data_IF_980903639414
#
_entry.id   IF_980903639414
#
_cell.length_a   1.000
_cell.length_b   1.000
_cell.length_c   1.000
_cell.angle_alpha   90.00
_cell.angle_beta   90.00
_cell.angle_gamma   90.00
#
_symmetry.space_group_name_H-M   'P 1'
#
loop_
_entity.id
_entity.type
_entity.pdbx_description
1 polymer ?
#
# COMPACT_ATOMS: atom_id res chain seq x y z
N UNK A 1 -18.67 -8.93 15.47
CA UNK A 1 -18.79 -8.84 14.50
C UNK A 1 -18.59 -7.32 14.39
N UNK A 2 -18.19 -6.49 13.34
CA UNK A 2 -17.97 -5.17 13.02
C UNK A 2 -19.08 -4.30 13.14
N UNK A 3 -19.55 -2.93 14.04
CA UNK A 3 -20.31 -2.45 13.63
C UNK A 3 -20.77 -1.96 12.44
N UNK A 4 -22.43 -1.89 12.04
CA UNK A 4 -22.82 -1.73 10.40
C UNK A 4 -22.51 -0.57 10.32
N UNK A 5 -22.60 0.67 11.75
CA UNK A 5 -22.36 2.40 10.86
C UNK A 5 -21.34 2.65 11.25
N UNK A 6 -20.12 1.60 11.38
CA UNK A 6 -18.39 2.35 10.83
C UNK A 6 -17.97 3.39 9.77
N UNK A 7 -17.44 3.94 10.22
CA UNK A 7 -17.42 4.44 8.67
C UNK A 7 -16.27 4.22 8.04
N UNK A 8 -16.63 3.43 6.48
CA UNK A 8 -15.35 2.96 5.38
C UNK A 8 -15.62 3.59 4.51
N UNK A 9 -13.94 3.59 4.20
CA UNK A 9 -13.96 4.18 2.52
C UNK A 9 -13.75 3.59 1.55
N UNK A 10 -14.26 3.76 0.49
CA UNK A 10 -13.94 2.65 -0.72
C UNK A 10 -13.47 3.19 -1.81
N UNK A 11 -12.36 2.37 -2.93
CA UNK A 11 -12.36 2.82 -3.90
C UNK A 11 -12.60 3.55 -5.32
N UNK A 12 -13.94 2.53 -4.95
CA UNK A 12 -14.70 3.19 -6.70
C UNK A 12 -16.26 2.55 -6.16
N UNK A 13 -17.64 3.12 -6.58
CA UNK A 13 -18.74 2.66 -6.51
C UNK A 13 -19.01 1.29 -6.23
N UNK A 14 -18.42 0.05 -6.98
CA UNK A 14 -18.48 -1.22 -7.47
C UNK A 14 -17.95 -1.75 -5.67
N UNK A 15 -17.30 -1.35 -4.83
CA UNK A 15 -16.49 -1.65 -3.87
C UNK A 15 -18.04 -0.98 -2.67
N UNK A 16 -17.94 -0.19 -3.25
CA UNK A 16 -18.88 0.70 -1.62
C UNK A 16 -20.26 -0.30 -2.08
N UNK A 17 -20.75 -0.65 -3.34
CA UNK A 17 -22.35 -1.24 -3.61
C UNK A 17 -21.98 -2.70 -2.98
N UNK A 18 -21.01 -3.67 -2.94
CA UNK A 18 -20.84 -4.97 -2.73
C UNK A 18 -20.63 -4.77 -0.57
N UNK A 19 -19.96 -3.86 -0.27
CA UNK A 19 -19.78 -3.46 0.74
C UNK A 19 -20.85 -3.41 1.31
N UNK A 20 -21.54 -2.49 1.08
CA UNK A 20 -23.72 -1.93 1.31
C UNK A 20 -24.21 -3.24 1.07
N UNK A 21 -24.56 -3.98 0.57
CA UNK A 21 -24.50 -5.19 0.06
C UNK A 21 -24.61 -6.35 1.60
N UNK A 22 -23.31 -6.12 1.76
CA UNK A 22 -22.83 -7.06 3.21
C UNK A 22 -23.36 -6.51 4.44
N UNK A 23 -24.29 -5.31 4.57
CA UNK A 23 -25.29 -4.69 5.56
C UNK A 23 -24.51 -3.24 5.91
N UNK A 24 -23.61 -3.24 5.58
CA UNK A 24 -22.84 -1.66 5.77
C UNK A 24 -23.44 -0.38 5.47
N UNK A 25 -23.47 0.98 6.53
CA UNK A 25 -24.43 1.51 6.45
C UNK A 25 -24.00 3.02 5.72
N UNK A 26 -22.51 3.33 6.70
CA UNK A 26 -21.57 4.35 6.86
C UNK A 26 -20.61 3.66 5.25
N UNK A 27 -21.01 4.18 4.23
CA UNK A 27 -19.57 3.66 3.28
C UNK A 27 -19.74 4.55 2.04
N UNK A 28 -18.46 5.38 2.15
CA UNK A 28 -18.34 6.41 1.39
C UNK A 28 -17.26 6.53 0.62
N UNK A 29 -17.45 6.58 -1.16
CA UNK A 29 -16.73 6.69 -2.26
C UNK A 29 -15.47 7.62 -2.27
N UNK A 30 -14.14 7.50 -1.96
CA UNK A 30 -12.99 8.06 -2.04
C UNK A 30 -12.55 8.50 -3.10
N UNK A 31 -13.75 9.61 -4.21
CA UNK A 31 -13.00 9.84 -5.14
C UNK A 31 -11.87 10.46 -5.89
N UNK A 32 -11.35 11.53 -5.01
CA UNK A 32 -9.89 12.24 -5.04
C UNK A 32 -9.48 12.18 -3.41
N UNK A 33 -10.57 13.50 -2.27
CA UNK A 33 -10.13 13.53 -1.41
C UNK A 33 -11.50 13.48 -0.70
N UNK A 34 -11.18 13.09 0.61
CA UNK A 34 -12.25 13.41 1.94
C UNK A 34 -11.38 13.75 3.13
N UNK A 35 -12.11 14.08 4.23
CA UNK A 35 -11.82 14.61 5.54
C UNK A 35 -12.70 13.73 6.33
N UNK A 36 -12.03 13.37 7.24
CA UNK A 36 -12.32 12.72 8.72
C UNK A 36 -11.53 12.58 9.76
N UNK A 37 -12.58 13.15 10.79
CA UNK A 37 -11.76 13.88 12.17
C UNK A 37 -10.74 14.66 11.99
N UNK A 38 -11.07 15.52 10.91
CA UNK A 38 -9.54 16.78 11.01
C UNK A 38 -8.28 16.29 10.31
N UNK A 39 -8.12 14.63 9.94
CA UNK A 39 -7.67 14.27 8.95
C UNK A 39 -7.99 14.41 7.12
N UNK A 40 -6.98 14.87 6.68
CA UNK A 40 -7.23 14.89 4.92
C UNK A 40 -6.73 13.44 5.01
N UNK A 41 -7.36 12.61 3.85
CA UNK A 41 -7.63 11.84 3.53
C UNK A 41 -7.08 11.90 1.67
N UNK A 42 -6.20 11.28 1.16
CA UNK A 42 -5.79 11.83 -0.32
C UNK A 42 -6.21 10.44 -1.18
N UNK A 43 -6.63 9.98 -2.10
CA UNK A 43 -6.49 8.68 -3.09
C UNK A 43 -5.14 9.05 -3.81
N UNK A 44 -4.71 7.50 -3.84
CA UNK A 44 -3.53 7.66 -5.49
C UNK A 44 -3.48 6.53 -6.15
N UNK A 45 -3.34 6.60 -7.19
CA UNK A 45 -3.10 5.22 -7.85
C UNK A 45 -2.16 4.09 -7.49
N UNK A 46 -2.01 3.11 -8.24
CA UNK A 46 -1.50 1.78 -8.02
C UNK A 46 -2.04 1.09 -9.18
N UNK A 47 -1.30 0.22 -9.26
CA UNK A 47 -1.36 -0.88 -10.22
C UNK A 47 -0.82 -2.34 -9.66
N UNK A 48 -1.85 -3.28 -9.29
CA UNK A 48 -1.53 -4.61 -8.67
C UNK A 48 -1.03 -5.51 -9.69
N UNK A 49 -0.13 -5.61 -10.12
CA UNK A 49 0.38 -6.31 -11.43
C UNK A 49 1.26 -5.81 -12.56
N UNK A 50 1.82 -6.10 -13.32
CA UNK A 50 2.73 -5.46 -14.52
C UNK A 50 1.85 -5.23 -15.62
N UNK A 51 2.18 -4.63 -16.33
CA UNK A 51 1.58 -3.95 -17.92
C UNK A 51 1.55 -5.68 -18.54
N UNK A 52 1.75 -6.18 -18.54
CA UNK A 52 1.69 -7.52 -19.01
C UNK A 52 0.64 -8.38 -18.61
N UNK A 53 0.46 -8.28 -17.59
CA UNK A 53 -0.60 -9.18 -16.88
C UNK A 53 -1.72 -8.19 -17.32
N UNK A 54 -1.73 -7.10 -16.86
CA UNK A 54 -2.90 -6.57 -17.37
C UNK A 54 -3.44 -6.65 -19.16
N UNK A 55 -2.85 -6.76 -19.84
CA UNK A 55 -2.31 -7.27 -21.36
C UNK A 55 -3.70 -8.40 -21.08
N UNK A 56 -3.47 -9.04 -20.13
CA UNK A 56 -4.15 -10.42 -20.18
C UNK A 56 -5.23 -10.21 -19.68
N UNK A 57 -7.25 -10.65 -20.46
CA UNK A 57 -8.15 -10.45 -19.16
C UNK A 57 -8.41 -11.54 -18.39
N UNK A 58 -8.10 -12.17 -18.32
CA UNK A 58 -8.22 -13.51 -17.41
C UNK A 58 -7.13 -13.02 -16.02
N UNK A 59 -6.17 -12.75 -16.09
CA UNK A 59 -5.38 -11.96 -15.28
C UNK A 59 -5.55 -10.39 -14.88
N UNK A 60 -6.08 -9.40 -15.53
CA UNK A 60 -6.84 -8.13 -15.19
C UNK A 60 -8.15 -8.13 -14.34
N UNK A 61 -8.57 -9.10 -14.66
CA UNK A 61 -9.93 -9.41 -14.01
C UNK A 61 -9.81 -9.41 -12.27
N UNK A 62 -9.07 -10.52 -11.87
CA UNK A 62 -8.53 -10.95 -10.58
C UNK A 62 -7.63 -10.00 -9.80
N UNK A 63 -6.86 -9.49 -11.07
CA UNK A 63 -6.06 -8.25 -10.17
C UNK A 63 -6.77 -7.29 -9.64
N UNK A 64 -7.98 -6.05 -10.53
CA UNK A 64 -8.37 -5.62 -10.33
C UNK A 64 -8.02 -4.02 -10.06
N UNK A 65 -8.84 -3.21 -9.39
CA UNK A 65 -8.09 -2.14 -9.36
C UNK A 65 -8.00 -2.04 -7.59
N UNK A 66 -6.69 -1.33 -7.40
CA UNK A 66 -6.06 -0.95 -5.83
C UNK A 66 -5.63 0.60 -5.50
N UNK A 67 -6.43 1.60 -4.68
CA UNK A 67 -5.71 2.60 -4.34
C UNK A 67 -4.58 2.28 -3.39
N UNK A 68 -3.79 3.48 -3.47
CA UNK A 68 -2.87 4.11 -2.60
C UNK A 68 -3.69 5.39 -1.79
N UNK A 69 -3.30 5.74 -0.72
CA UNK A 69 -3.62 6.78 0.80
C UNK A 69 -2.49 7.29 1.11
N UNK A 70 -3.16 9.44 0.98
CA UNK A 70 -2.32 9.34 1.68
C UNK A 70 -2.93 10.26 2.90
N UNK A 71 -2.16 10.40 3.43
CA UNK A 71 -2.93 10.60 5.25
C UNK A 71 -2.09 12.28 5.88
N UNK A 72 -2.80 13.58 5.81
CA UNK A 72 -2.53 14.63 6.21
C UNK A 72 -2.57 15.22 7.52
N UNK A 73 -2.23 16.05 8.52
CA UNK A 73 -2.90 16.55 9.37
C UNK A 73 -1.87 17.33 10.45
N UNK A 74 -2.37 18.63 10.41
CA UNK A 74 -1.79 19.85 11.05
C UNK A 74 -1.20 19.17 12.69
N UNK A 75 0.25 19.08 12.35
CA UNK A 75 1.05 18.75 13.45
C UNK A 75 1.68 17.67 13.30
N UNK A 76 1.11 16.74 12.61
CA UNK A 76 1.41 15.30 12.38
C UNK A 76 2.49 14.97 10.99
N UNK A 77 2.53 14.15 10.83
CA UNK A 77 3.48 13.95 9.70
C UNK A 77 2.76 13.40 8.27
N UNK A 78 3.41 13.72 7.34
CA UNK A 78 2.40 12.68 5.92
C UNK A 78 2.68 11.52 5.91
N UNK A 79 1.40 10.48 5.65
CA UNK A 79 1.76 9.01 5.80
C UNK A 79 0.88 9.38 4.31
N UNK A 80 2.00 8.51 3.85
CA UNK A 80 1.62 7.66 2.44
C UNK A 80 1.62 5.91 2.72
N UNK A 81 -0.04 5.45 2.09
CA UNK A 81 0.12 4.26 2.42
C UNK A 81 -0.12 3.65 1.25
N UNK A 82 1.03 3.45 0.16
CA UNK A 82 0.82 2.70 -0.90
C UNK A 82 -0.14 1.87 -1.59
N UNK A 83 -0.42 0.69 -0.46
CA UNK A 83 -1.43 -0.30 -0.98
C UNK A 83 -1.10 -1.52 -2.11
N UNK A 84 -1.56 -2.32 -2.60
CA UNK A 84 -1.54 -3.49 -3.60
C UNK A 84 -0.95 -2.55 -4.94
N UNK A 85 0.40 -2.31 -4.86
CA UNK A 85 0.67 -1.90 -6.21
C UNK A 85 2.05 -2.47 -6.18
N UNK A 86 2.70 -2.57 -7.90
CA UNK A 86 4.07 -2.69 -8.23
C UNK A 86 4.26 -1.17 -8.59
N UNK A 87 5.68 -1.03 -8.69
CA UNK A 87 6.20 0.09 -8.47
C UNK A 87 6.13 1.14 -10.01
N UNK A 88 5.53 2.09 -10.14
CA UNK A 88 4.63 2.76 -10.91
C UNK A 88 5.12 4.45 -11.33
N UNK A 89 4.77 4.93 -11.83
CA UNK A 89 4.68 6.22 -12.23
C UNK A 89 3.83 7.20 -10.81
N UNK A 90 2.88 6.33 -10.61
CA UNK A 90 1.97 6.60 -9.80
C UNK A 90 2.52 7.35 -8.73
N UNK A 91 3.26 6.16 -7.97
CA UNK A 91 3.91 5.57 -6.75
C UNK A 91 4.82 6.95 -6.34
N UNK A 92 5.64 7.23 -7.81
CA UNK A 92 6.65 8.56 -8.00
C UNK A 92 6.00 9.52 -7.64
N UNK A 93 4.77 10.13 -8.38
CA UNK A 93 3.68 11.21 -8.27
C UNK A 93 3.36 11.58 -6.68
N UNK A 94 2.90 10.24 -5.98
CA UNK A 94 2.61 10.45 -4.89
C UNK A 94 3.56 11.16 -3.87
N UNK A 95 5.08 10.42 -4.23
CA UNK A 95 5.90 10.66 -3.13
C UNK A 95 6.63 12.40 -3.62
N UNK A 96 6.18 12.69 -5.09
CA UNK A 96 7.06 13.98 -5.08
C UNK A 96 5.51 15.25 -4.66
N UNK A 97 4.58 14.48 -4.92
CA UNK A 97 3.38 15.91 -4.41
C UNK A 97 3.32 15.90 -2.96
N UNK A 98 3.29 14.79 -2.14
CA UNK A 98 2.78 14.99 -0.96
C UNK A 98 3.88 14.67 0.19
N UNK A 99 5.43 14.61 -0.46
CA UNK A 99 6.64 14.64 0.50
C UNK A 99 6.80 13.88 1.90
N UNK A 100 6.05 12.58 1.62
CA UNK A 100 5.24 11.76 2.37
C UNK A 100 6.45 11.26 3.83
N UNK A 101 6.50 11.75 4.87
CA UNK A 101 7.35 11.29 5.74
C UNK A 101 7.79 10.30 6.50
N UNK A 102 6.22 9.49 6.42
CA UNK A 102 6.42 7.81 6.38
C UNK A 102 6.06 7.20 4.84
N UNK A 103 6.03 6.28 4.89
CA UNK A 103 5.68 5.53 3.37
C UNK A 103 5.40 4.39 3.89
N UNK A 104 4.30 3.48 3.80
CA UNK A 104 4.08 2.48 4.40
C UNK A 104 3.75 1.80 3.04
N UNK A 105 4.61 0.38 2.35
CA UNK A 105 4.89 -0.35 1.78
C UNK A 105 4.04 -1.83 2.13
N UNK A 106 3.42 -2.84 0.92
CA UNK A 106 2.98 -4.18 0.47
C UNK A 106 4.15 -4.74 0.06
N UNK A 107 5.16 -5.32 1.19
CA UNK A 107 6.23 -5.69 0.51
C UNK A 107 6.73 -7.06 0.48
N UNK A 108 5.12 -7.85 0.03
CA UNK A 108 5.10 -9.35 0.41
C UNK A 108 6.21 -10.05 -0.78
N UNK A 109 6.64 -9.15 -2.23
CA UNK A 109 6.70 -9.71 -3.16
C UNK A 109 5.38 -10.59 -4.12
N UNK A 110 4.39 -10.60 -3.92
CA UNK A 110 3.36 -11.64 -3.88
C UNK A 110 3.60 -12.47 -5.44
N UNK A 111 3.58 -13.61 -5.85
CA UNK A 111 3.79 -13.85 -7.01
C UNK A 111 2.02 -14.42 -7.32
N UNK A 112 1.81 -14.46 -9.06
CA UNK A 112 1.07 -15.51 -9.21
C UNK A 112 1.54 -16.69 -10.37
N UNK A 113 0.76 -18.40 -9.67
CA UNK A 113 1.66 -19.05 -10.61
C UNK A 113 1.44 -18.95 -11.95
N UNK A 114 2.59 -19.24 -12.33
CA UNK A 114 2.61 -19.10 -14.00
C UNK A 114 3.48 -17.91 -14.45
N UNK A 115 3.63 -16.91 -13.85
CA UNK A 115 4.00 -15.97 -13.99
C UNK A 115 5.18 -15.38 -13.44
N UNK A 116 6.56 -14.97 -13.70
CA UNK A 116 7.98 -14.54 -13.18
C UNK A 116 7.51 -13.15 -12.46
N UNK A 117 6.71 -12.46 -12.92
CA UNK A 117 6.49 -10.93 -12.47
C UNK A 117 5.87 -11.11 -10.96
N UNK A 118 5.93 -9.93 -10.13
CA UNK A 118 4.89 -9.84 -8.69
C UNK A 118 3.88 -8.70 -9.03
N UNK A 119 3.14 -9.43 -7.95
CA UNK A 119 2.00 -8.17 -8.42
C UNK A 119 1.85 -7.03 -7.04
N UNK A 120 2.71 -7.09 -6.53
CA UNK A 120 3.11 -6.53 -5.00
C UNK A 120 4.65 -5.88 -5.09
N UNK A 121 5.10 -4.87 -4.47
CA UNK A 121 6.41 -4.58 -4.21
C UNK A 121 7.27 -6.02 -3.45
N UNK A 122 8.60 -5.43 -3.69
CA UNK A 122 9.38 -6.46 -3.10
C UNK A 122 10.95 -5.47 -2.30
N UNK A 123 11.79 -6.19 -2.11
CA UNK A 123 12.82 -5.69 -1.46
C UNK A 123 13.61 -4.50 -1.95
N UNK A 124 13.20 -4.46 -3.72
CA UNK A 124 14.30 -3.77 -4.18
C UNK A 124 13.09 -2.33 -4.41
N UNK A 125 12.06 -2.15 -4.48
CA UNK A 125 10.88 -1.60 -4.21
C UNK A 125 11.49 -0.60 -2.82
N UNK A 126 11.68 -1.37 -1.82
CA UNK A 126 12.10 -1.04 -0.11
C UNK A 126 13.02 0.33 -0.58
N UNK A 127 14.18 -0.77 -1.23
CA UNK A 127 15.85 0.03 -1.64
C UNK A 127 15.15 1.58 -2.33
N UNK A 128 14.49 1.27 -3.29
CA UNK A 128 14.10 2.19 -4.01
C UNK A 128 13.29 3.63 -3.02
N UNK A 129 12.42 3.01 -2.57
CA UNK A 129 11.81 4.23 -1.93
C UNK A 129 12.74 5.05 -1.16
N UNK A 130 13.39 3.82 -0.28
CA UNK A 130 14.52 5.03 0.59
C UNK A 130 15.61 6.27 -0.27
N UNK A 131 15.49 5.76 -1.52
CA UNK A 131 16.92 6.63 -2.61
C UNK A 131 15.81 7.89 -2.75
N UNK A 132 14.88 7.58 -3.25
CA UNK A 132 14.05 8.49 -4.10
C UNK A 132 13.68 9.14 -2.91
N UNK A 133 12.95 8.89 -1.28
CA UNK A 133 12.24 9.61 -0.37
C UNK A 133 13.29 9.48 1.01
N UNK A 134 14.30 10.28 0.38
CA UNK A 134 15.61 10.49 1.45
C UNK A 134 15.46 10.60 2.79
N UNK A 135 14.45 11.38 3.07
CA UNK A 135 13.87 11.73 4.50
C UNK A 135 12.52 11.01 5.27
N UNK A 136 12.08 9.96 4.59
CA UNK A 136 11.08 9.32 4.77
C UNK A 136 11.69 8.16 5.71
N UNK A 137 10.71 7.51 6.91
CA UNK A 137 10.43 6.07 7.52
C UNK A 137 9.80 5.67 6.28
N UNK A 138 10.22 4.11 6.31
CA UNK A 138 9.90 3.01 5.34
C UNK A 138 9.17 2.52 6.28
N UNK A 139 8.05 1.64 5.98
CA UNK A 139 7.32 0.68 7.21
C UNK A 139 7.35 -0.57 5.86
N UNK A 140 7.72 -1.48 5.99
CA UNK A 140 7.88 -2.94 5.17
C UNK A 140 6.63 -3.66 5.61
N UNK A 141 5.43 -4.00 5.26
CA UNK A 141 4.30 -4.78 5.73
C UNK A 141 4.01 -5.79 4.68
N UNK A 142 2.79 -6.62 4.95
CA UNK A 142 2.21 -7.64 3.51
C UNK A 142 3.01 -8.83 3.62
N UNK A 143 4.25 -9.02 4.71
CA UNK A 143 4.98 -10.29 4.36
C UNK A 143 4.25 -11.91 5.17
N UNK A 144 4.15 -12.91 5.01
CA UNK A 144 4.88 -13.50 6.06
C UNK A 144 3.15 -13.90 6.56
N UNK A 145 2.21 -13.56 6.13
CA UNK A 145 0.66 -14.17 6.15
C UNK A 145 -0.46 -15.10 5.41
N UNK A 146 0.19 -14.91 4.19
CA UNK A 146 -0.19 -15.36 3.01
C UNK A 146 0.24 -16.42 2.18
N UNK A 147 0.02 -17.32 1.41
CA UNK A 147 0.72 -18.46 1.17
C UNK A 147 1.35 -17.97 -0.25
N UNK A 148 0.87 -16.72 -0.66
CA UNK A 148 1.48 -16.64 -2.66
C UNK A 148 2.50 -15.24 -2.10
N UNK A 149 2.89 -14.86 -0.78
CA UNK A 149 4.35 -13.92 -0.80
C UNK A 149 5.60 -14.63 -0.93
N UNK A 150 6.16 -14.32 -1.87
CA UNK A 150 8.19 -14.86 -1.63
C UNK A 150 8.65 -13.93 -1.31
N UNK A 151 8.58 -13.22 -0.43
CA UNK A 151 9.24 -12.46 0.32
C UNK A 151 8.76 -12.33 1.68
N UNK A 152 9.87 -12.73 2.33
CA UNK A 152 9.63 -12.88 3.97
C UNK A 152 10.38 -11.83 4.39
N UNK A 153 10.01 -11.20 6.08
CA UNK A 153 10.76 -10.66 6.83
C UNK A 153 12.13 -10.49 7.11
N UNK A 154 12.74 -11.88 7.00
CA UNK A 154 13.76 -12.59 7.38
C UNK A 154 14.82 -12.15 6.37
N UNK A 155 14.30 -12.23 4.98
CA UNK A 155 14.84 -12.14 3.73
C UNK A 155 14.79 -10.63 3.73
N UNK A 156 13.89 -9.70 4.14
CA UNK A 156 13.87 -8.67 3.71
C UNK A 156 15.24 -7.92 4.69
N UNK A 157 14.95 -8.03 6.16
CA UNK A 157 15.78 -8.14 7.22
C UNK A 157 17.29 -7.88 6.94
N UNK A 158 17.60 -8.87 6.01
CA UNK A 158 18.84 -9.46 5.55
C UNK A 158 19.55 -8.60 4.58
N UNK A 159 18.58 -7.97 3.49
CA UNK A 159 18.64 -6.99 2.26
C UNK A 159 18.53 -5.78 2.89
N UNK A 160 17.89 -4.94 3.35
CA UNK A 160 17.78 -3.78 3.76
C UNK A 160 19.26 -3.58 4.77
N UNK A 161 19.82 -4.57 5.38
CA UNK A 161 21.20 -4.37 5.87
C UNK A 161 21.95 -4.34 5.07
N UNK A 162 22.00 -5.14 4.11
CA UNK A 162 22.98 -5.63 3.25
C UNK A 162 23.32 -4.39 2.12
N UNK A 163 21.99 -3.29 2.24
CA UNK A 163 21.86 -2.28 1.41
C UNK A 163 22.13 -0.74 2.31
N UNK A 164 22.48 -1.25 3.43
CA UNK A 164 22.69 -0.07 4.29
C UNK A 164 21.76 0.72 4.85
N UNK A 165 20.88 0.56 4.75
CA UNK A 165 19.31 1.14 4.68
C UNK A 165 18.13 0.92 6.08
N UNK A 166 18.88 -0.37 6.96
CA UNK A 166 18.46 -0.80 8.21
C UNK A 166 17.39 -0.04 9.18
N UNK A 167 18.59 1.53 9.02
CA UNK A 167 17.69 2.74 10.47
C UNK A 167 16.69 3.77 9.78
N UNK A 168 16.40 3.56 8.12
CA UNK A 168 15.12 4.20 7.69
C UNK A 168 13.89 2.80 7.75
N UNK A 169 14.20 1.90 7.41
CA UNK A 169 13.47 0.50 7.26
C UNK A 169 12.97 0.02 8.61
N UNK A 170 11.59 -0.08 8.98
CA UNK A 170 10.82 -1.27 9.76
C UNK A 170 10.06 -1.54 9.09
N UNK A 171 10.40 -2.63 9.75
CA UNK A 171 9.51 -4.53 9.27
C UNK A 171 9.27 -4.62 10.59
N UNK A 172 7.55 -4.47 11.02
CA UNK A 172 6.77 -5.12 12.46
C UNK A 172 7.10 -6.12 11.99
N UNK A 173 6.38 -6.70 13.46
CA UNK A 173 5.97 -8.06 13.85
C UNK A 173 4.66 -8.31 14.16
N UNK A 174 3.64 -8.80 13.94
CA UNK A 174 2.38 -9.19 13.89
C UNK A 174 2.15 -8.37 15.99
N UNK A 175 0.87 -7.31 15.64
CA UNK A 175 0.79 -6.57 16.94
C UNK A 175 1.57 -5.90 17.13
N UNK A 176 2.80 -5.75 16.55
CA UNK A 176 3.91 -4.17 16.58
C UNK A 176 3.08 -2.83 16.92
N UNK A 177 3.63 -1.93 17.55
CA UNK A 177 3.49 -0.59 17.81
C UNK A 177 4.40 0.28 17.17
N UNK A 178 4.85 1.28 15.99
CA UNK A 178 5.49 2.30 16.07
C UNK A 178 4.93 3.72 15.70
N UNK A 179 5.75 4.41 16.52
CA UNK A 179 5.17 5.90 16.75
C UNK A 179 6.12 6.51 16.00
N UNK A 180 5.87 7.74 15.24
CA UNK A 180 6.25 8.95 14.58
C UNK A 180 6.00 10.53 14.93
#
# INVERSE_FOLDING_TARGET
>A
MLPKDIPLFTQHEKDAQLIRSQGFKNVRVLTDEAEFGGVKITKTGGQHGTDEMYAVPALAKPLGEAMGVVFQAPGYKTLYLAGDTVWRKEVDQAIENYCPEVIVLNAGKAKMTGYEGAIIMGEEDVLRASQVAKNAKIVAVHMNAINHMSLTREQLRAYVKQQGIESRVDIPEDGASLEF
#
